data_IF_329390615527
#
_entry.id   IF_329390615527
#
_cell.length_a   1.000
_cell.length_b   1.000
_cell.length_c   1.000
_cell.angle_alpha   90.00
_cell.angle_beta   90.00
_cell.angle_gamma   90.00
#
_symmetry.space_group_name_H-M   'P 1'
#
loop_
_entity.id
_entity.type
_entity.pdbx_description
1 polymer ?
#
# COMPACT_ATOMS: atom_id res chain seq x y z
N UNK A 1 -22.06 -6.41 -18.16
CA UNK A 1 -20.74 -7.32 -17.08
C UNK A 1 -20.10 -8.28 -18.23
N UNK A 2 -18.64 -8.70 -17.58
CA UNK A 2 -17.50 -8.24 -18.44
C UNK A 2 -16.70 -7.54 -19.41
N UNK A 3 -16.27 -6.80 -18.08
CA UNK A 3 -15.42 -5.49 -19.26
C UNK A 3 -14.40 -5.60 -18.60
N UNK A 4 -13.26 -6.78 -17.66
CA UNK A 4 -11.71 -6.84 -17.38
C UNK A 4 -11.68 -7.79 -18.62
N UNK A 5 -10.80 -7.38 -18.99
CA UNK A 5 -10.05 -7.68 -20.34
C UNK A 5 -9.19 -9.11 -20.06
N UNK A 6 -9.97 -10.22 -20.91
CA UNK A 6 -9.19 -11.51 -20.65
C UNK A 6 -7.99 -11.68 -20.52
N UNK A 7 -7.35 -10.87 -21.17
CA UNK A 7 -6.07 -10.96 -21.65
C UNK A 7 -5.30 -10.64 -19.88
N UNK A 8 -5.80 -10.11 -19.01
CA UNK A 8 -5.28 -9.91 -18.15
C UNK A 8 -5.52 -10.92 -16.73
N UNK A 9 -7.39 -11.53 -17.37
CA UNK A 9 -7.15 -12.19 -16.05
C UNK A 9 -6.37 -13.46 -15.63
N UNK A 10 -5.91 -14.12 -16.97
CA UNK A 10 -5.25 -15.30 -16.86
C UNK A 10 -3.88 -15.51 -16.49
N UNK A 11 -3.04 -14.07 -16.52
CA UNK A 11 -2.01 -14.15 -16.61
C UNK A 11 -1.23 -14.24 -15.02
N UNK A 12 0.14 -15.00 -14.73
CA UNK A 12 0.41 -15.42 -13.60
C UNK A 12 0.78 -14.33 -12.61
N UNK A 13 1.06 -13.21 -13.66
CA UNK A 13 1.72 -11.97 -12.90
C UNK A 13 0.83 -10.70 -12.65
N UNK A 14 -0.22 -10.86 -12.41
CA UNK A 14 -1.28 -10.22 -11.79
C UNK A 14 -2.13 -10.70 -11.06
N UNK A 15 -2.65 -10.29 -9.79
CA UNK A 15 -3.28 -10.82 -8.64
C UNK A 15 -4.47 -9.87 -8.49
N UNK A 16 -5.21 -9.84 -8.66
CA UNK A 16 -6.50 -8.98 -8.28
C UNK A 16 -7.54 -9.63 -7.59
N UNK A 17 -7.94 -8.59 -5.76
CA UNK A 17 -8.79 -9.40 -5.25
C UNK A 17 -10.09 -8.29 -4.98
N UNK A 18 -11.16 -8.30 -4.38
CA UNK A 18 -12.03 -7.25 -4.57
C UNK A 18 -13.03 -8.07 -3.58
N UNK A 19 -13.22 -7.27 -1.92
CA UNK A 19 -14.11 -7.82 -1.13
C UNK A 19 -14.61 -6.95 -0.47
N UNK A 20 -15.86 -7.71 0.61
CA UNK A 20 -16.46 -6.36 1.40
C UNK A 20 -16.60 -7.77 2.19
N UNK A 21 -16.14 -7.45 3.72
CA UNK A 21 -16.05 -7.93 5.29
C UNK A 21 -15.28 -9.50 5.52
N UNK A 22 -15.68 -10.11 5.24
CA UNK A 22 -14.81 -11.51 5.01
C UNK A 22 -15.18 -11.79 4.23
N UNK A 23 -15.66 -11.40 2.79
CA UNK A 23 -16.55 -12.28 1.62
C UNK A 23 -15.45 -11.71 0.60
N UNK A 24 -14.83 -12.62 -0.44
CA UNK A 24 -14.32 -12.08 -1.57
C UNK A 24 -15.26 -12.47 -2.75
N UNK A 25 -15.43 -11.24 -2.96
CA UNK A 25 -16.33 -10.23 -4.38
C UNK A 25 -16.12 -11.31 -5.97
N UNK A 26 -14.38 -11.04 -6.08
CA UNK A 26 -13.80 -10.80 -6.98
C UNK A 26 -12.99 -11.53 -7.21
N UNK A 27 -12.06 -12.37 -7.43
CA UNK A 27 -10.50 -12.81 -7.82
C UNK A 27 -10.34 -13.51 -8.57
N UNK A 28 -9.46 -13.01 -9.16
CA UNK A 28 -8.33 -14.15 -10.32
C UNK A 28 -7.85 -15.12 -9.74
N UNK A 29 -7.72 -15.69 -8.42
CA UNK A 29 -7.26 -16.95 -8.09
C UNK A 29 -5.16 -16.68 -7.70
N UNK A 30 -5.11 -15.67 -7.70
CA UNK A 30 -3.78 -15.68 -7.30
C UNK A 30 -3.11 -15.18 -6.13
N UNK A 31 -4.54 -15.39 -5.11
CA UNK A 31 -4.38 -14.78 -4.12
C UNK A 31 -3.06 -15.12 -3.25
N UNK A 32 -2.59 -16.18 -3.30
CA UNK A 32 -1.13 -16.79 -2.32
C UNK A 32 0.21 -16.37 -2.84
N UNK A 33 0.19 -16.05 -4.28
CA UNK A 33 1.19 -15.85 -5.21
C UNK A 33 2.06 -14.92 -4.77
N UNK A 34 3.22 -14.64 -4.78
CA UNK A 34 4.54 -13.44 -4.00
C UNK A 34 4.68 -12.58 -5.54
N UNK A 35 4.54 -11.64 -5.18
CA UNK A 35 4.51 -10.45 -5.88
C UNK A 35 5.78 -9.43 -5.08
N UNK A 36 6.08 -8.84 -5.95
CA UNK A 36 7.14 -7.58 -5.32
C UNK A 36 6.32 -6.45 -4.72
N UNK A 37 6.44 -6.00 -3.59
CA UNK A 37 5.39 -5.42 -2.89
C UNK A 37 5.70 -3.61 -2.99
N UNK A 38 6.90 -3.35 -4.03
CA UNK A 38 7.22 -2.24 -4.14
C UNK A 38 6.54 -0.86 -2.66
N UNK A 39 5.85 -0.39 -2.31
CA UNK A 39 6.12 1.04 -1.40
C UNK A 39 4.21 0.45 -0.69
N UNK A 40 4.05 -0.95 -1.53
CA UNK A 40 2.78 -1.21 -0.34
C UNK A 40 3.19 -1.64 1.13
N UNK A 41 4.50 -2.25 1.55
CA UNK A 41 5.38 -2.27 2.46
C UNK A 41 5.39 -1.27 3.63
N UNK A 42 4.94 -0.38 2.88
CA UNK A 42 4.84 0.94 4.05
C UNK A 42 3.66 0.62 4.57
N UNK A 43 2.50 0.14 4.35
CA UNK A 43 1.29 0.03 5.32
C UNK A 43 1.58 -1.26 6.54
N UNK A 44 2.21 -2.21 6.63
CA UNK A 44 2.57 -2.91 7.59
C UNK A 44 3.28 -2.10 8.51
N UNK A 45 4.48 -1.24 7.93
CA UNK A 45 5.46 0.00 8.90
C UNK A 45 4.51 1.04 9.45
N UNK A 46 3.71 1.21 8.88
CA UNK A 46 2.63 1.83 9.62
C UNK A 46 1.76 1.73 10.38
N UNK A 47 1.23 0.63 10.24
CA UNK A 47 0.99 -0.91 11.31
C UNK A 47 1.30 -0.74 12.49
N UNK A 48 3.04 -1.10 12.28
CA UNK A 48 3.63 -1.46 13.55
C UNK A 48 3.63 0.01 14.36
N UNK A 49 4.20 0.52 13.71
CA UNK A 49 4.59 2.29 14.73
C UNK A 49 3.29 2.22 15.53
N UNK A 50 1.92 2.71 14.42
CA UNK A 50 1.02 2.89 15.64
C UNK A 50 0.46 1.30 17.13
N UNK A 51 0.64 0.67 16.43
CA UNK A 51 0.37 -0.54 17.21
C UNK A 51 1.58 -0.26 18.73
N UNK A 52 2.56 0.03 18.66
CA UNK A 52 3.82 0.12 19.27
C UNK A 52 4.04 1.18 19.53
N UNK A 53 3.77 2.44 19.60
CA UNK A 53 3.66 3.68 19.77
C UNK A 53 2.41 4.54 20.49
N UNK A 54 2.79 5.20 21.49
CA UNK A 54 1.56 6.06 22.15
C UNK A 54 1.58 6.95 21.18
N UNK A 55 0.65 7.94 21.53
CA UNK A 55 0.30 9.39 20.79
C UNK A 55 1.80 10.56 20.92
N UNK A 56 2.25 10.47 22.02
CA UNK A 56 3.12 10.57 22.24
C UNK A 56 4.34 10.61 22.19
N UNK A 57 4.79 9.07 21.73
CA UNK A 57 6.09 8.73 21.21
C UNK A 57 6.37 9.35 19.73
N UNK A 58 4.88 9.17 19.26
CA UNK A 58 4.70 9.85 17.62
C UNK A 58 4.97 10.90 17.40
N UNK A 59 4.69 11.89 18.26
CA UNK A 59 5.16 13.43 18.48
C UNK A 59 6.69 13.88 18.31
N UNK A 60 7.25 12.61 18.89
CA UNK A 60 8.93 12.88 19.42
C UNK A 60 9.49 13.10 17.95
N UNK A 61 10.56 13.74 17.86
CA UNK A 61 11.41 14.45 16.87
C UNK A 61 12.56 12.76 16.43
N UNK A 62 12.58 12.70 14.93
CA UNK A 62 13.53 11.47 14.70
C UNK A 62 14.34 12.30 13.82
N UNK A 63 15.76 12.12 13.79
CA UNK A 63 16.76 12.36 12.87
C UNK A 63 16.71 11.80 11.75
N UNK A 64 16.84 12.91 10.66
CA UNK A 64 16.70 12.02 9.29
C UNK A 64 18.54 12.45 8.58
N UNK A 65 19.03 10.99 9.01
CA UNK A 65 20.27 10.56 8.70
C UNK A 65 20.62 10.78 7.03
N UNK A 66 19.32 10.08 6.48
CA UNK A 66 19.82 9.78 4.86
C UNK A 66 19.05 9.96 4.25
N UNK A 67 19.24 10.86 2.95
CA UNK A 67 18.48 10.92 2.26
C UNK A 67 18.46 10.08 1.40
N UNK A 68 17.48 10.16 0.67
CA UNK A 68 17.63 8.85 -0.75
C UNK A 68 16.81 9.30 -1.52
N UNK A 69 17.44 8.82 -3.03
CA UNK A 69 16.21 9.02 -4.23
C UNK A 69 14.84 8.33 -4.43
N UNK A 70 14.57 8.47 -5.87
CA UNK A 70 13.18 8.05 -5.85
C UNK A 70 12.38 8.94 -5.53
N UNK A 71 10.52 8.30 -4.92
CA UNK A 71 9.58 9.03 -4.65
C UNK A 71 9.85 9.98 -3.34
N UNK A 72 8.77 11.08 -2.90
CA UNK A 72 9.29 11.73 -1.96
C UNK A 72 9.37 13.44 -1.99
N UNK A 73 9.44 14.05 -1.20
CA UNK A 73 9.87 15.31 -1.14
C UNK A 73 11.43 16.03 -0.25
N UNK A 74 11.13 15.21 1.06
CA UNK A 74 12.17 14.98 2.13
C UNK A 74 13.68 15.13 1.24
N UNK A 75 14.00 14.32 0.35
CA UNK A 75 15.35 14.60 -0.40
C UNK A 75 15.77 16.02 -1.11
N UNK A 76 14.78 16.49 -1.25
CA UNK A 76 15.06 18.34 -1.82
C UNK A 76 14.68 19.52 -0.55
N UNK A 77 14.66 19.02 0.85
CA UNK A 77 14.45 19.77 1.52
C UNK A 77 15.17 19.80 2.46
N UNK A 78 15.78 20.67 3.39
CA UNK A 78 16.41 21.29 4.23
C UNK A 78 15.94 21.06 5.56
N UNK A 79 15.78 20.11 5.68
CA UNK A 79 15.09 19.57 6.83
C UNK A 79 15.68 18.52 7.45
N UNK A 80 16.29 18.54 8.65
CA UNK A 80 16.99 17.29 9.70
C UNK A 80 16.40 16.25 10.34
N UNK A 81 15.29 17.13 11.04
CA UNK A 81 14.50 16.21 11.58
C UNK A 81 12.78 16.47 11.51
N UNK A 82 12.24 15.34 11.84
CA UNK A 82 10.96 15.47 11.48
C UNK A 82 10.09 14.57 12.95
N UNK A 83 8.66 15.03 13.52
CA UNK A 83 8.06 14.00 14.23
C UNK A 83 7.68 12.64 13.82
N UNK A 84 7.95 11.49 14.14
CA UNK A 84 7.21 9.95 13.84
C UNK A 84 6.16 10.26 12.85
N UNK A 85 5.30 10.52 13.62
CA UNK A 85 3.95 11.42 12.83
C UNK A 85 4.21 11.86 11.61
N UNK A 86 4.56 12.80 11.53
CA UNK A 86 5.27 13.58 10.07
C UNK A 86 5.60 12.85 9.25
N UNK A 87 6.99 11.90 10.04
CA UNK A 87 7.40 10.72 9.05
C UNK A 87 6.51 9.67 8.47
N UNK A 88 5.07 9.29 9.08
CA UNK A 88 4.28 8.28 8.95
C UNK A 88 3.81 8.84 7.99
N UNK A 89 3.16 10.30 7.78
CA UNK A 89 2.23 10.87 6.67
C UNK A 89 2.56 10.60 5.13
N UNK A 90 4.21 11.16 5.15
CA UNK A 90 5.03 11.69 4.22
C UNK A 90 5.20 10.66 3.83
N UNK A 91 5.26 9.22 4.49
CA UNK A 91 5.59 7.62 4.00
C UNK A 91 4.28 7.57 2.83
N UNK A 92 2.98 7.47 3.78
CA UNK A 92 2.11 6.81 2.99
C UNK A 92 1.62 7.94 2.23
N UNK A 93 1.26 9.08 2.18
CA UNK A 93 0.42 10.32 1.56
C UNK A 93 1.71 10.58 0.09
N UNK A 94 2.98 10.44 0.04
CA UNK A 94 3.60 10.92 -1.33
C UNK A 94 4.40 10.16 -1.33
N UNK A 95 4.53 8.64 -0.52
CA UNK A 95 5.35 7.40 -0.93
C UNK A 95 6.85 7.88 -0.35
N UNK A 96 6.97 8.86 -0.05
CA UNK A 96 8.66 9.56 0.91
C UNK A 96 9.55 8.00 0.84
N UNK A 97 10.03 7.80 0.66
CA UNK A 97 11.37 6.72 0.54
C UNK A 97 12.80 7.29 1.64
N UNK A 98 13.08 8.00 1.84
CA UNK A 98 13.60 8.95 2.84
C UNK A 98 12.93 9.14 4.59
N UNK A 99 11.47 9.09 4.42
CA UNK A 99 10.60 8.74 5.49
C UNK A 99 10.57 7.47 5.73
N UNK A 100 9.94 7.55 4.77
CA UNK A 100 9.93 5.11 4.96
C UNK A 100 11.07 5.04 5.57
N UNK A 101 12.67 5.36 4.93
CA UNK A 101 13.87 4.57 5.66
C UNK A 101 14.72 5.41 6.83
N UNK A 102 13.79 6.34 7.08
CA UNK A 102 14.26 6.77 8.80
C UNK A 102 13.25 6.00 9.57
N UNK A 103 12.21 5.31 9.56
CA UNK A 103 11.38 5.32 10.19
C UNK A 103 11.58 3.26 10.31
N UNK A 104 12.12 2.73 9.23
CA UNK A 104 12.98 1.65 9.31
C UNK A 104 14.43 2.01 10.57
N UNK A 105 15.12 2.91 10.02
CA UNK A 105 16.06 2.75 10.98
C UNK A 105 16.00 3.08 12.69
N UNK A 106 14.92 3.93 12.48
CA UNK A 106 14.36 4.31 13.73
C UNK A 106 14.06 3.28 14.96
N UNK A 107 12.55 2.59 13.91
CA UNK A 107 12.23 1.56 15.00
C UNK A 107 12.66 -0.11 14.84
N UNK A 108 14.17 -0.34 13.79
CA UNK A 108 14.16 -1.67 13.49
C UNK A 108 13.63 -2.02 12.55
N UNK A 109 14.20 -2.96 11.24
CA UNK A 109 13.60 -3.82 10.30
C UNK A 109 13.29 -4.67 10.64
N UNK A 110 14.34 -5.75 11.39
CA UNK A 110 13.98 -6.67 12.35
C UNK A 110 12.45 -7.13 12.83
N UNK A 111 12.39 -6.03 13.91
CA UNK A 111 11.56 -5.83 14.70
C UNK A 111 9.96 -5.37 13.82
N UNK A 112 9.61 -4.75 13.32
CA UNK A 112 9.04 -4.63 11.98
C UNK A 112 8.72 -5.88 10.97
N UNK A 113 10.06 -6.87 10.85
CA UNK A 113 9.38 -8.28 9.85
C UNK A 113 8.74 -8.92 11.12
N UNK A 114 9.37 -8.77 12.22
CA UNK A 114 8.67 -9.79 13.73
C UNK A 114 7.21 -9.68 13.65
N UNK A 115 6.88 -8.32 13.37
CA UNK A 115 5.93 -8.14 13.79
C UNK A 115 4.49 -8.33 12.61
N UNK A 116 5.30 -8.25 11.24
CA UNK A 116 4.42 -8.67 9.93
C UNK A 116 4.47 -10.14 10.33
N UNK A 117 5.05 -11.13 10.67
CA UNK A 117 5.14 -12.26 10.78
C UNK A 117 4.39 -12.90 12.37
N UNK A 118 4.78 -12.20 13.13
CA UNK A 118 4.01 -13.14 14.88
C UNK A 118 2.53 -12.45 14.85
N UNK A 119 2.39 -11.02 14.54
CA UNK A 119 1.07 -10.03 14.90
C UNK A 119 0.37 -10.17 14.07
N UNK A 120 0.61 -9.90 12.48
CA UNK A 120 0.04 -10.08 11.24
C UNK A 120 -0.30 -10.61 10.65
N UNK A 121 0.63 -12.04 10.77
CA UNK A 121 0.76 -13.51 10.32
C UNK A 121 0.24 -13.37 9.31
N UNK A 122 1.43 -11.98 8.05
CA UNK A 122 1.30 -12.40 6.60
C UNK A 122 2.26 -13.26 6.19
N UNK A 123 2.13 -13.87 5.39
CA UNK A 123 3.34 -15.27 5.33
C UNK A 123 3.95 -14.76 4.00
N UNK A 124 3.62 -13.82 3.11
CA UNK A 124 4.33 -13.53 1.83
C UNK A 124 5.12 -12.02 1.97
N UNK A 125 4.22 -11.60 2.75
CA UNK A 125 4.75 -10.22 3.23
C UNK A 125 6.47 -10.13 3.80
N UNK A 126 7.12 -9.28 3.06
CA UNK A 126 8.82 -9.25 4.05
C UNK A 126 8.91 -8.22 3.51
N UNK A 127 9.68 -7.24 4.65
CA UNK A 127 10.78 -6.04 4.74
C UNK A 127 12.44 -6.68 4.48
N UNK A 128 12.42 -7.16 3.45
CA UNK A 128 14.24 -7.42 3.04
C UNK A 128 14.75 -6.54 3.00
N UNK A 129 14.51 -5.15 2.38
CA UNK A 129 15.64 -3.61 1.92
C UNK A 129 14.93 -3.19 1.99
N UNK A 130 15.78 -1.83 2.85
CA UNK A 130 15.93 -0.45 2.66
C UNK A 130 14.95 0.12 1.10
N UNK A 131 14.73 1.27 1.00
CA UNK A 131 13.92 1.87 0.06
C UNK A 131 15.34 2.17 -0.95
N UNK A 132 15.12 2.04 -1.85
CA UNK A 132 16.64 2.61 -3.08
C UNK A 132 17.83 2.18 -2.75
N UNK A 133 18.35 0.74 -1.79
CA UNK A 133 19.12 0.22 -1.85
C UNK A 133 19.71 -0.73 -2.96
N UNK A 134 20.41 0.02 -3.57
CA UNK A 134 21.41 -0.70 -5.20
C UNK A 134 22.01 -1.93 -4.60
N UNK A 135 22.48 -1.90 -3.73
CA UNK A 135 23.59 -2.85 -3.53
C UNK A 135 22.26 -4.84 -2.91
N UNK A 136 21.37 -4.89 -1.96
CA UNK A 136 20.16 -4.87 -1.88
C UNK A 136 19.58 -5.51 -3.26
N UNK A 137 19.05 -4.58 -4.27
CA UNK A 137 18.59 -5.05 -5.57
C UNK A 137 19.20 -5.65 -6.47
N UNK A 138 20.43 -5.53 -6.75
CA UNK A 138 21.49 -6.25 -7.48
C UNK A 138 21.75 -7.57 -6.72
N UNK A 139 21.70 -8.05 -5.55
CA UNK A 139 21.37 -9.07 -4.92
C UNK A 139 20.82 -10.07 -4.94
N UNK A 140 19.48 -9.12 -5.80
CA UNK A 140 17.94 -9.46 -6.20
C UNK A 140 17.14 -9.76 -5.07
N UNK A 141 17.45 -8.99 -3.71
CA UNK A 141 16.80 -8.61 -2.77
C UNK A 141 14.96 -7.64 -2.62
N UNK A 142 13.74 -8.42 -2.52
CA UNK A 142 13.17 -7.29 -2.89
C UNK A 142 11.83 -7.65 -2.03
N UNK A 143 11.24 -6.62 -1.29
CA UNK A 143 10.33 -6.43 -0.43
C UNK A 143 9.11 -6.89 -0.97
N UNK A 144 8.39 -8.22 -0.49
CA UNK A 144 7.51 -8.99 -1.10
C UNK A 144 5.75 -9.05 -0.59
N UNK A 145 5.08 -9.61 -1.21
CA UNK A 145 3.60 -9.46 -0.74
C UNK A 145 2.73 -10.63 -0.94
N UNK A 146 1.73 -10.73 -1.08
CA UNK A 146 0.48 -11.55 -1.74
C UNK A 146 -0.71 -10.24 -1.57
N UNK A 147 -1.44 -10.60 -2.68
CA UNK A 147 -2.97 -10.05 -2.57
C UNK A 147 -3.79 -10.71 -1.04
N UNK A 148 -3.59 -11.86 -1.21
CA UNK A 148 -4.07 -12.41 0.46
C UNK A 148 -3.41 -11.42 1.72
N UNK A 149 -2.35 -11.43 1.96
CA UNK A 149 -1.71 -10.44 2.79
C UNK A 149 -1.91 -9.29 2.66
N UNK A 150 -2.49 -8.47 1.76
CA UNK A 150 -2.61 -7.02 1.37
C UNK A 150 -4.57 -6.92 2.05
N UNK A 151 -5.14 -7.72 1.58
CA UNK A 151 -6.72 -7.64 1.86
C UNK A 151 -6.58 -7.92 4.03
N UNK A 152 -5.85 -8.95 3.86
CA UNK A 152 -5.57 -9.12 5.23
C UNK A 152 -5.34 -7.72 6.28
N UNK A 153 -4.05 -7.38 5.82
CA UNK A 153 -3.60 -5.94 6.51
C UNK A 153 -4.43 -5.20 6.02
N UNK A 154 -4.95 -4.77 4.96
CA UNK A 154 -6.75 -3.25 4.87
C UNK A 154 -7.20 -3.60 6.05
N UNK A 155 -7.82 -4.80 6.32
CA UNK A 155 -8.81 -5.60 7.51
C UNK A 155 -8.53 -5.02 8.77
N UNK A 156 -7.21 -5.39 8.79
CA UNK A 156 -6.49 -5.15 10.41
C UNK A 156 -6.35 -3.25 10.56
N UNK A 157 -6.06 -2.86 9.46
CA UNK A 157 -6.18 -1.23 9.19
C UNK A 157 -7.78 -0.93 10.02
N UNK A 158 -8.72 -1.39 9.16
CA UNK A 158 -10.17 -0.95 9.64
C UNK A 158 -10.68 -1.18 10.70
N UNK A 159 -10.04 -2.42 11.49
CA UNK A 159 -10.29 -3.26 12.56
C UNK A 159 -9.61 -2.64 13.54
N UNK A 160 -8.13 -1.92 13.69
CA UNK A 160 -7.37 -1.23 14.39
C UNK A 160 -7.89 -0.31 15.55
N UNK A 161 -7.57 0.05 17.17
CA UNK A 161 -7.84 0.99 17.89
C UNK A 161 -7.77 2.42 17.30
N UNK A 162 -7.14 2.78 16.00
CA UNK A 162 -6.27 4.09 15.93
C UNK A 162 -6.76 4.03 14.16
N UNK A 163 -7.74 3.16 13.65
CA UNK A 163 -8.24 3.21 11.88
C UNK A 163 -8.94 3.91 11.58
N UNK A 164 -9.10 5.36 12.50
CA UNK A 164 -9.53 6.51 11.67
C UNK A 164 -8.24 7.38 11.65
N UNK A 165 -7.14 7.20 12.28
CA UNK A 165 -5.91 7.94 12.14
C UNK A 165 -5.22 7.28 10.66
N UNK A 166 -5.08 6.14 10.54
CA UNK A 166 -4.65 5.68 9.57
C UNK A 166 -4.95 5.79 8.45
N UNK A 167 -6.71 5.36 7.82
CA UNK A 167 -7.48 5.97 7.23
C UNK A 167 -7.44 7.24 6.51
N UNK A 168 -7.77 8.27 7.38
CA UNK A 168 -7.08 9.19 7.32
C UNK A 168 -6.04 9.64 6.59
N UNK A 169 -4.91 9.27 6.84
CA UNK A 169 -3.76 9.20 6.23
C UNK A 169 -3.56 8.77 4.73
N UNK A 170 -4.38 7.56 4.94
CA UNK A 170 -4.47 6.96 3.38
C UNK A 170 -5.74 7.61 2.16
N UNK A 171 -6.38 8.56 2.85
CA UNK A 171 -7.47 9.24 2.11
C UNK A 171 -6.82 10.14 1.18
N UNK A 172 -5.76 10.80 2.61
CA UNK A 172 -4.77 11.87 1.61
C UNK A 172 -3.95 11.40 0.93
N UNK A 173 -3.66 10.09 0.16
CA UNK A 173 -2.63 9.51 -0.95
C UNK A 173 -2.80 10.16 -2.10
N UNK A 174 -1.92 11.16 -2.52
CA UNK A 174 -1.59 11.75 -3.58
C UNK A 174 -1.64 11.05 -4.83
N UNK A 175 -1.19 10.14 -4.66
CA UNK A 175 -0.88 8.81 -6.21
C UNK A 175 -2.07 7.80 -6.49
N UNK A 176 -3.00 8.70 -6.96
CA UNK A 176 -4.27 8.25 -7.20
C UNK A 176 -4.44 7.78 -8.87
N UNK A 177 -3.36 7.45 -9.48
CA UNK A 177 -3.71 7.11 -11.13
C UNK A 177 -3.62 5.85 -11.93
N UNK A 178 -4.10 4.77 -10.99
CA UNK A 178 -4.68 3.31 -11.10
C UNK A 178 -5.82 3.34 -11.00
N UNK A 179 -5.96 2.28 -9.54
CA UNK A 179 -7.62 1.71 -9.14
C UNK A 179 -8.22 2.87 -8.51
N UNK A 180 -7.91 3.62 -8.04
CA UNK A 180 -8.59 5.13 -8.00
C UNK A 180 -8.56 6.42 -8.92
N UNK A 181 -8.23 6.12 -10.18
CA UNK A 181 -7.96 7.27 -11.03
C UNK A 181 -9.29 7.68 -10.95
N UNK A 182 -10.56 7.12 -10.52
CA UNK A 182 -11.99 7.80 -10.84
C UNK A 182 -12.52 8.41 -9.73
N UNK A 183 -11.63 8.48 -8.11
CA UNK A 183 -12.07 8.97 -6.92
C UNK A 183 -12.53 10.50 -7.25
N UNK A 184 -12.24 11.24 -7.84
CA UNK A 184 -12.91 12.32 -8.15
C UNK A 184 -14.42 12.80 -8.56
N UNK A 185 -14.56 11.48 -9.33
CA UNK A 185 -15.55 11.49 -9.80
C UNK A 185 -17.02 11.09 -9.10
N UNK A 186 -16.41 10.64 -7.80
CA UNK A 186 -17.39 9.53 -6.54
C UNK A 186 -17.14 10.40 -5.35
N UNK A 187 -16.17 11.83 -4.77
CA UNK A 187 -16.15 12.01 -3.94
C UNK A 187 -16.97 12.53 -2.84
N UNK A 188 -18.59 12.87 -3.31
CA UNK A 188 -19.26 12.95 -2.72
C UNK A 188 -20.30 11.61 -2.60
N UNK A 189 -19.61 10.43 -2.78
CA UNK A 189 -20.40 9.17 -2.61
C UNK A 189 -19.46 8.01 -1.74
N UNK A 190 -18.51 8.00 -2.21
CA UNK A 190 -17.10 6.93 -2.14
C UNK A 190 -15.75 8.04 -1.76
N UNK A 191 -15.43 7.31 0.01
CA UNK A 191 -14.41 7.35 0.24
C UNK A 191 -12.99 6.89 0.15
N UNK A 192 -12.25 6.75 -0.81
CA UNK A 192 -10.78 6.13 -1.07
C UNK A 192 -9.94 6.04 -0.26
N UNK A 193 -9.23 4.89 0.16
CA UNK A 193 -8.14 5.58 1.56
C UNK A 193 -7.05 4.03 0.70
N UNK A 194 -6.09 4.58 0.14
CA UNK A 194 -5.07 4.01 -0.68
C UNK A 194 -3.41 3.96 -0.73
N UNK A 195 -2.91 2.81 -0.82
CA UNK A 195 -1.26 3.02 -0.96
C UNK A 195 -1.29 2.46 -2.37
N UNK A 196 -0.41 3.07 -3.50
CA UNK A 196 0.15 2.86 -4.28
C UNK A 196 1.80 2.28 -4.55
N UNK A 197 2.34 1.54 -5.24
CA UNK A 197 3.62 0.84 -5.15
C UNK A 197 3.95 0.97 -6.62
N UNK A 198 4.77 1.73 -7.06
CA UNK A 198 5.47 1.03 -8.43
C UNK A 198 7.42 1.31 -8.34
N UNK A 199 7.83 0.52 -9.59
CA UNK A 199 9.07 1.31 -10.17
C UNK A 199 9.01 -0.09 -11.13
N UNK A 200 9.80 0.72 -12.45
CA UNK A 200 10.09 -0.29 -13.37
C UNK A 200 8.99 -1.27 -14.31
N UNK A 201 8.87 -2.50 -13.44
CA UNK A 201 8.17 -3.46 -14.01
C UNK A 201 6.68 -4.04 -12.75
N UNK A 202 6.92 -3.19 -11.86
CA UNK A 202 5.60 -3.38 -10.74
C UNK A 202 4.82 -2.37 -11.12
N UNK A 203 3.44 -2.26 -11.19
CA UNK A 203 2.34 -1.48 -10.98
C UNK A 203 1.22 -2.36 -10.04
N UNK A 204 1.33 -1.58 -8.62
CA UNK A 204 0.32 -1.86 -7.61
C UNK A 204 -0.12 -0.75 -6.86
N UNK A 205 -1.66 -1.10 -6.27
CA UNK A 205 -2.80 -0.27 -5.70
C UNK A 205 -3.21 -1.04 -5.27
N UNK A 206 -3.49 -0.49 -3.57
CA UNK A 206 -4.48 -1.24 -2.41
C UNK A 206 -5.15 -0.54 -1.78
N UNK A 207 -6.21 -1.04 -1.58
CA UNK A 207 -7.15 -0.12 -0.70
C UNK A 207 -8.18 -0.29 -0.03
N UNK A 208 -8.89 0.69 0.75
CA UNK A 208 -10.23 0.70 1.49
C UNK A 208 -11.08 1.63 0.65
N UNK A 209 -12.40 1.06 0.27
CA UNK A 209 -13.53 2.17 -0.40
C UNK A 209 -14.53 2.01 0.95
N UNK A 210 -14.84 3.49 1.24
CA UNK A 210 -16.26 3.58 1.86
C UNK A 210 -17.35 4.08 1.59
N UNK A 211 -18.38 3.44 1.28
CA UNK A 211 -19.81 3.15 1.11
C UNK A 211 -20.70 3.59 2.06
N UNK A 212 -22.09 4.43 1.97
CA UNK A 212 -23.02 4.39 3.16
C UNK A 212 -22.86 3.16 4.61
N UNK A 213 -21.28 3.97 5.03
CA UNK A 213 -20.68 3.10 6.20
C UNK A 213 -20.34 1.72 6.00
N UNK A 214 -19.93 1.39 4.96
CA UNK A 214 -19.73 0.12 4.40
C UNK A 214 -18.40 -0.10 3.89
N UNK A 215 -17.78 -1.03 4.48
CA UNK A 215 -16.24 -0.91 3.65
C UNK A 215 -15.97 -2.29 2.89
N UNK A 216 -14.89 -1.67 1.74
CA UNK A 216 -14.91 -2.60 0.37
C UNK A 216 -13.13 -2.58 0.62
N UNK A 217 -12.74 -3.47 0.37
CA UNK A 217 -11.18 -3.91 0.03
C UNK A 217 -11.13 -3.81 -1.21
N UNK A 218 -9.66 -3.92 -2.00
CA UNK A 218 -9.18 -3.73 -2.96
C UNK A 218 -7.77 -4.45 -3.14
N UNK A 219 -7.34 -5.23 -4.01
CA UNK A 219 -6.19 -5.35 -4.00
C UNK A 219 -5.61 -5.61 -5.50
N UNK A 220 -4.38 -4.68 -6.21
CA UNK A 220 -4.12 -5.07 -7.66
C UNK A 220 -2.28 -4.88 -7.48
N UNK A 221 -2.01 -5.95 -8.10
CA UNK A 221 -0.89 -6.49 -7.92
C UNK A 221 -0.31 -6.63 -9.17
N UNK A 222 0.87 -6.32 -9.99
CA UNK A 222 1.35 -6.74 -10.72
C UNK A 222 2.87 -7.01 -11.07
N UNK A 223 3.72 -7.82 -11.73
CA UNK A 223 5.07 -7.88 -12.44
C UNK A 223 5.15 -8.24 -13.18
N UNK A 224 5.44 -7.07 -14.11
CA UNK A 224 4.61 -7.20 -15.74
C UNK A 224 5.86 -6.29 -16.38
N UNK A 225 6.56 -6.97 -17.73
CA UNK A 225 7.38 -5.87 -18.17
C UNK A 225 6.55 -5.19 -19.44
N UNK A 226 5.32 -4.68 -19.47
CA UNK A 226 4.39 -4.27 -19.71
C UNK A 226 3.32 -3.09 -19.10
N UNK A 227 4.33 -1.59 -18.29
CA UNK A 227 3.61 -1.23 -17.31
C UNK A 227 2.60 -0.27 -17.19
N UNK A 228 2.31 0.37 -18.64
CA UNK A 228 0.94 0.84 -19.43
C UNK A 228 0.01 0.20 -18.91
N UNK A 229 -0.08 -1.33 -19.49
CA UNK A 229 -0.89 -1.79 -19.71
C UNK A 229 -1.62 -2.18 -18.73
N UNK A 230 -0.62 -2.49 -17.58
CA UNK A 230 -1.04 -3.01 -16.71
C UNK A 230 -1.97 -1.56 -15.44
N UNK A 231 -1.17 -0.12 -16.05
CA UNK A 231 -2.13 0.62 -15.39
C UNK A 231 -3.28 0.85 -16.00
N UNK A 232 -3.00 0.60 -17.41
CA UNK A 232 -4.79 0.70 -18.29
C UNK A 232 -5.89 -0.32 -17.39
N UNK A 233 -5.36 -1.82 -17.20
CA UNK A 233 -5.81 -2.29 -16.82
C UNK A 233 -6.49 -2.25 -15.35
N UNK A 234 -5.81 -1.60 -14.27
CA UNK A 234 -5.80 -1.01 -13.10
C UNK A 234 -6.97 0.24 -12.80
N UNK A 235 -7.04 0.44 -14.23
CA UNK A 235 -8.40 1.26 -14.36
C UNK A 235 -9.79 0.85 -14.89
N UNK A 236 -9.72 -0.12 -15.47
CA UNK A 236 -10.72 -1.35 -15.66
C UNK A 236 -11.67 -1.95 -14.34
N UNK A 237 -10.55 -1.92 -13.60
CA UNK A 237 -10.47 -2.80 -12.20
C UNK A 237 -11.43 -1.78 -11.34
N UNK A 238 -10.62 -0.44 -11.26
CA UNK A 238 -11.21 0.37 -10.25
C UNK A 238 -12.58 0.74 -10.81
N UNK A 239 -12.89 0.85 -12.46
CA UNK A 239 -14.02 0.96 -12.70
C UNK A 239 -15.28 -0.10 -12.13
N UNK A 240 -14.60 -1.25 -12.20
CA UNK A 240 -15.03 -2.62 -12.05
C UNK A 240 -15.67 -2.23 -10.70
N UNK A 241 -14.90 -1.96 -9.46
CA UNK A 241 -15.44 -1.95 -8.66
C UNK A 241 -16.46 -0.88 -8.14
N UNK A 242 -15.95 0.23 -8.84
CA UNK A 242 -17.40 1.34 -8.55
C UNK A 242 -18.44 1.07 -8.63
N UNK A 243 -18.32 -0.09 -10.31
CA UNK A 243 -20.09 -0.31 -10.45
C UNK A 243 -20.54 -1.57 -9.68
N UNK A 244 -19.77 -2.30 -9.12
CA UNK A 244 -20.05 -3.16 -8.28
C UNK A 244 -20.09 -2.96 -6.75
N UNK A 245 -20.30 -1.74 -6.18
CA UNK A 245 -20.43 -0.53 -5.38
C UNK A 245 -21.85 -0.08 -5.30
N UNK A 246 -21.69 0.68 -6.22
CA UNK A 246 -23.24 1.48 -6.74
C UNK A 246 -24.13 0.46 -7.17
N UNK A 247 -24.16 -0.49 -7.94
CA UNK A 247 -25.02 -1.13 -8.15
C UNK A 247 -25.83 -0.33 -9.98
N UNK A 248 -24.86 0.00 -10.44
CA UNK A 248 -24.81 0.81 -11.96
C UNK A 248 -24.23 0.12 -12.99
#
# INVERSE_FOLDING_TARGET
MSFLTHEYIDLDNVALDFAKGDSIIFTNHHHEKVFESASLIKLPIMIYIYESTTQEDRKALVQINHKVGGSGVLKNMNIDQLSVQDLIYLMIVVSDNTATNTLIDHFGLQHINLFIQETLQCEQTQLNRYMMDAEAISEGKQNTTSSQDMIHILRFIAEHKHHQDMMNIMNDQHLNDKVSIYRSFYEDTLNFHSKTGEYDNVVNDVGIIQHEGELYYYCFLSNTNKPKKAIDFSHQFGSYIIQSILDI
#
